data_IF_900424339930
#
_entry.id   IF_900424339930
#
_cell.length_a   1.000
_cell.length_b   1.000
_cell.length_c   1.000
_cell.angle_alpha   90.00
_cell.angle_beta   90.00
_cell.angle_gamma   90.00
#
_symmetry.space_group_name_H-M   'P 1'
#
loop_
_entity.id
_entity.type
_entity.pdbx_description
1 polymer ?
#
# COMPACT_ATOMS: atom_id res chain seq x y z
N UNK A 1 26.08 -7.77 -12.49
CA UNK A 1 25.56 -8.38 -10.57
C UNK A 1 24.69 -7.78 -10.77
N UNK A 2 23.55 -8.60 -11.22
CA UNK A 2 22.25 -7.94 -10.80
C UNK A 2 21.64 -8.00 -9.33
N UNK A 3 21.59 -6.62 -8.91
CA UNK A 3 21.36 -5.96 -7.80
C UNK A 3 20.11 -6.97 -6.62
N UNK A 4 20.80 -7.72 -5.80
CA UNK A 4 20.35 -8.35 -5.23
C UNK A 4 19.12 -7.16 -3.83
N UNK A 5 19.55 -6.16 -3.62
CA UNK A 5 18.35 -5.45 -2.60
C UNK A 5 17.44 -4.99 -3.75
N UNK A 6 17.31 -4.57 -5.00
CA UNK A 6 16.09 -4.42 -5.24
C UNK A 6 14.79 -5.22 -5.68
N UNK A 7 15.68 -6.57 -5.39
CA UNK A 7 14.53 -7.54 -5.11
C UNK A 7 13.93 -8.34 -4.20
N UNK A 8 14.62 -7.86 -2.69
CA UNK A 8 14.33 -8.00 -1.48
C UNK A 8 13.49 -6.99 -1.07
N UNK A 9 13.23 -5.99 -1.83
CA UNK A 9 12.13 -4.79 -1.78
C UNK A 9 11.29 -4.55 -1.95
N UNK A 10 10.95 -5.56 -3.44
CA UNK A 10 9.82 -5.75 -4.15
C UNK A 10 9.04 -6.91 -3.56
N UNK A 11 9.96 -7.91 -3.02
CA UNK A 11 9.36 -8.96 -2.41
C UNK A 11 8.46 -8.56 -0.40
N UNK A 12 9.16 -7.79 -0.50
CA UNK A 12 8.84 -7.11 0.89
C UNK A 12 6.83 -6.35 0.56
N UNK A 13 7.17 -5.71 -0.47
CA UNK A 13 5.82 -5.10 -0.78
C UNK A 13 4.74 -5.59 -1.53
N UNK A 14 5.03 -7.15 -2.77
CA UNK A 14 4.17 -7.80 -2.85
C UNK A 14 3.33 -8.58 -1.52
N UNK A 15 4.94 -8.69 -0.43
CA UNK A 15 4.23 -9.51 0.89
C UNK A 15 3.08 -8.74 1.72
N UNK A 16 3.71 -7.08 1.78
CA UNK A 16 2.89 -6.57 2.38
C UNK A 16 1.39 -6.24 2.14
N UNK A 17 1.41 -5.70 0.63
CA UNK A 17 -0.03 -6.19 -0.55
C UNK A 17 -0.93 -7.31 -0.43
N UNK A 18 -0.35 -8.54 0.30
CA UNK A 18 -1.07 -9.96 -0.22
C UNK A 18 -0.47 -10.48 -1.41
N UNK A 19 -0.01 -9.94 -2.08
CA UNK A 19 0.35 -10.60 -3.54
C UNK A 19 1.68 -11.68 -3.91
N UNK A 20 2.31 -11.47 -2.59
CA UNK A 20 3.49 -12.73 -2.64
C UNK A 20 2.96 -13.88 -3.11
N UNK A 21 3.71 -15.08 -3.67
CA UNK A 21 3.87 -15.81 -4.34
C UNK A 21 4.50 -16.80 -2.81
N UNK A 22 4.37 -17.81 -3.13
CA UNK A 22 4.94 -18.86 -1.99
C UNK A 22 6.94 -18.68 -1.91
N UNK A 23 7.19 -18.98 -3.16
CA UNK A 23 8.44 -18.55 -3.71
C UNK A 23 9.55 -17.31 -2.74
N UNK A 24 8.15 -16.12 -2.96
CA UNK A 24 8.91 -14.30 -2.73
C UNK A 24 8.80 -15.07 -0.63
N UNK A 25 7.60 -15.75 -0.67
CA UNK A 25 7.76 -15.99 1.13
C UNK A 25 8.89 -16.80 1.97
N UNK A 26 9.48 -17.81 1.18
CA UNK A 26 10.61 -18.33 1.29
C UNK A 26 11.90 -17.43 0.85
N UNK A 27 12.27 -16.60 0.10
CA UNK A 27 12.70 -15.69 0.01
C UNK A 27 12.88 -14.72 0.84
N UNK A 28 11.65 -14.54 1.43
CA UNK A 28 11.62 -13.35 2.35
C UNK A 28 12.11 -13.61 3.53
N UNK A 29 12.01 -14.78 4.14
CA UNK A 29 12.29 -16.09 5.28
C UNK A 29 13.80 -16.08 5.43
N UNK A 30 14.33 -16.39 3.77
CA UNK A 30 15.68 -16.88 4.01
C UNK A 30 16.23 -15.34 4.46
N UNK A 31 16.15 -14.86 4.15
CA UNK A 31 16.73 -13.31 3.94
C UNK A 31 16.44 -12.83 5.19
N UNK A 32 15.31 -12.87 6.20
CA UNK A 32 15.11 -12.17 7.31
C UNK A 32 15.83 -13.16 8.50
N UNK A 33 16.08 -14.26 8.03
CA UNK A 33 17.26 -15.25 9.23
C UNK A 33 18.56 -15.19 8.94
N UNK A 34 18.95 -14.27 7.96
CA UNK A 34 20.11 -14.31 7.88
C UNK A 34 20.82 -13.20 8.39
N UNK A 35 19.89 -12.16 9.03
CA UNK A 35 20.96 -11.53 10.17
C UNK A 35 19.77 -10.54 11.14
N UNK A 36 19.98 -10.18 12.32
CA UNK A 36 19.18 -8.76 12.86
C UNK A 36 18.83 -7.78 12.08
N UNK A 37 19.73 -7.57 11.39
CA UNK A 37 19.82 -6.14 10.84
C UNK A 37 18.86 -6.08 9.60
N UNK A 38 18.83 -7.50 8.72
CA UNK A 38 17.73 -7.34 8.01
C UNK A 38 16.03 -7.61 8.61
N UNK A 39 16.06 -7.85 9.60
CA UNK A 39 14.86 -8.04 10.29
C UNK A 39 14.56 -6.93 11.12
N UNK A 40 15.32 -5.75 11.24
CA UNK A 40 15.41 -4.06 11.53
C UNK A 40 14.96 -3.81 10.31
N UNK A 41 15.57 -4.14 9.31
CA UNK A 41 15.40 -3.20 7.95
C UNK A 41 13.44 -3.47 7.55
N UNK A 42 13.16 -4.60 7.60
CA UNK A 42 11.99 -5.46 7.42
C UNK A 42 10.72 -4.42 8.09
N UNK A 43 10.87 -4.43 9.23
CA UNK A 43 10.38 -3.67 10.73
C UNK A 43 10.25 -2.26 10.00
N UNK A 44 11.38 -1.12 10.01
CA UNK A 44 11.30 0.10 9.88
C UNK A 44 10.70 -0.23 8.57
N UNK A 45 10.54 -0.56 7.29
CA UNK A 45 9.75 -1.01 5.63
C UNK A 45 7.99 -1.09 6.04
N UNK A 46 8.00 -1.96 6.98
CA UNK A 46 6.56 -2.64 7.50
C UNK A 46 5.60 -1.08 7.93
N UNK A 47 6.69 -0.27 9.28
CA UNK A 47 5.99 0.34 9.68
C UNK A 47 5.91 2.09 8.56
N UNK A 48 6.43 1.99 8.21
CA UNK A 48 6.73 3.23 6.80
C UNK A 48 5.58 2.28 5.96
N UNK A 49 5.12 1.62 5.36
CA UNK A 49 4.19 0.77 4.70
C UNK A 49 2.63 1.32 5.72
N UNK A 50 2.69 0.69 6.73
CA UNK A 50 1.36 0.84 7.50
C UNK A 50 0.85 2.53 7.95
N UNK A 51 1.93 3.40 8.05
CA UNK A 51 1.70 4.47 8.51
C UNK A 51 1.50 5.35 7.32
N UNK A 52 1.54 4.80 5.67
CA UNK A 52 1.36 5.51 4.44
C UNK A 52 -0.29 5.29 4.53
N UNK A 53 -0.80 3.90 4.41
CA UNK A 53 -2.01 3.59 4.85
C UNK A 53 -2.79 3.98 5.60
N UNK A 54 -2.25 4.57 6.96
CA UNK A 54 -3.11 5.24 7.63
C UNK A 54 -3.21 5.89 7.61
N UNK A 55 -3.17 7.02 6.72
CA UNK A 55 -3.02 8.49 6.41
C UNK A 55 -4.24 8.48 5.37
N UNK A 56 -4.81 7.58 4.96
CA UNK A 56 -6.16 7.56 4.25
C UNK A 56 -7.16 8.32 4.93
N UNK A 57 -7.15 9.50 5.66
CA UNK A 57 -8.16 10.78 5.51
C UNK A 57 -8.53 11.21 4.27
N UNK A 58 -7.67 11.12 3.07
CA UNK A 58 -7.98 11.10 1.91
C UNK A 58 -9.38 10.50 1.28
N UNK A 59 -9.34 9.17 1.74
CA UNK A 59 -10.26 8.66 1.13
C UNK A 59 -11.58 9.11 1.88
N UNK A 60 -11.70 9.91 3.12
CA UNK A 60 -13.14 10.35 3.92
C UNK A 60 -13.41 11.81 2.83
N UNK A 61 -12.48 12.14 2.93
CA UNK A 61 -12.51 13.73 1.69
C UNK A 61 -12.94 13.18 0.30
N UNK A 62 -12.61 12.14 -0.28
CA UNK A 62 -12.98 11.87 -2.00
C UNK A 62 -14.93 11.75 -2.11
N UNK A 63 -15.31 10.68 -0.89
CA UNK A 63 -16.09 10.44 -0.65
C UNK A 63 -17.26 11.78 -0.53
N UNK A 64 -16.74 12.24 0.16
CA UNK A 64 -17.17 13.69 0.64
C UNK A 64 -17.40 14.58 -1.00
N UNK A 65 -16.04 14.59 -1.84
CA UNK A 65 -16.38 15.01 -2.76
C UNK A 65 -17.67 14.42 -4.25
N UNK A 66 -17.06 13.24 -3.77
CA UNK A 66 -18.14 12.44 -4.91
C UNK A 66 -19.64 13.26 -4.27
N UNK A 67 -20.45 12.91 -2.93
CA UNK A 67 -21.45 13.20 -2.72
C UNK A 67 -21.82 14.59 -2.93
N UNK A 68 -20.67 15.84 -2.70
CA UNK A 68 -20.80 16.85 -3.47
C UNK A 68 -20.99 17.41 -4.84
N UNK A 69 -20.15 16.21 -5.79
CA UNK A 69 -20.69 16.33 -7.23
C UNK A 69 -22.30 15.39 -7.95
N UNK A 70 -22.33 14.62 -7.20
CA UNK A 70 -23.43 14.16 -7.51
C UNK A 70 -24.76 14.85 -6.89
N UNK A 71 -24.39 15.55 -6.20
CA UNK A 71 -25.93 16.66 -5.79
C UNK A 71 -25.98 18.12 -6.72
N UNK A 72 -24.54 18.23 -7.30
CA UNK A 72 -24.60 18.93 -8.41
C UNK A 72 -25.36 18.63 -9.13
N UNK A 73 -25.18 17.57 -9.73
CA UNK A 73 -25.82 16.61 -11.19
C UNK A 73 -27.27 16.84 -10.94
N UNK A 74 -27.45 16.09 -9.71
CA UNK A 74 -29.23 16.26 -9.73
C UNK A 74 -29.80 17.13 -9.29
N UNK A 75 -29.33 18.54 -9.09
CA UNK A 75 -29.68 19.72 -8.65
C UNK A 75 -29.99 20.37 -10.21
N UNK A 76 -29.20 20.24 -11.35
CA UNK A 76 -28.87 20.58 -12.39
C UNK A 76 -29.96 19.58 -13.73
N UNK A 77 -30.43 18.54 -12.97
CA UNK A 77 -31.46 17.82 -13.48
C UNK A 77 -33.06 18.56 -13.11
N UNK A 78 -32.94 18.84 -12.51
CA UNK A 78 -34.40 19.58 -11.81
C UNK A 78 -34.88 20.78 -12.17
N UNK A 79 -33.65 21.66 -12.58
CA UNK A 79 -34.23 23.23 -13.00
C UNK A 79 -34.05 22.97 -14.67
N UNK A 80 -34.13 22.31 -15.78
CA UNK A 80 -34.36 22.22 -16.57
C UNK A 80 -35.58 21.36 -17.02
N UNK A 81 -36.70 21.34 -16.10
CA UNK A 81 -37.77 20.78 -16.13
C UNK A 81 -38.82 21.45 -16.46
#
# INVERSE_FOLDING_TARGET
MINNKLNIDEIIIRYLDGTATDSDKEQLLTWLKESDKNLHSYSEFRDVWFASQSNSSVHSDMEKALKRLEKRIKGKESEKK
#
